data_IF_771354074991
#
_entry.id   IF_771354074991
#
_cell.length_a   1.000
_cell.length_b   1.000
_cell.length_c   1.000
_cell.angle_alpha   90.00
_cell.angle_beta   90.00
_cell.angle_gamma   90.00
#
_symmetry.space_group_name_H-M   'P 1'
#
loop_
_entity.id
_entity.type
_entity.pdbx_description
1 polymer ?
#
# COMPACT_ATOMS: atom_id res chain seq x y z
N UNK A 1 37.08 45.51 15.41
CA UNK A 1 36.77 44.11 15.39
C UNK A 1 35.16 42.98 15.70
N UNK A 2 34.32 43.26 14.93
CA UNK A 2 33.26 42.31 14.68
C UNK A 2 32.87 41.21 13.90
N UNK A 3 32.96 40.21 14.92
CA UNK A 3 32.83 38.70 14.69
C UNK A 3 31.36 38.29 14.15
N UNK A 4 31.50 38.29 12.72
CA UNK A 4 29.73 38.09 12.49
C UNK A 4 29.63 36.74 12.46
N UNK A 5 29.05 35.75 13.46
CA UNK A 5 28.58 34.62 13.30
C UNK A 5 27.43 34.65 12.29
N UNK A 6 28.07 33.81 11.22
CA UNK A 6 26.68 33.69 10.27
C UNK A 6 25.76 32.29 11.34
N UNK A 7 24.70 32.54 11.27
CA UNK A 7 24.17 31.73 11.85
C UNK A 7 23.51 30.41 10.64
N UNK A 8 23.94 29.59 10.57
CA UNK A 8 23.47 28.43 10.20
C UNK A 8 21.74 28.04 10.36
N UNK A 9 21.09 28.27 9.40
CA UNK A 9 19.47 28.49 9.28
C UNK A 9 19.81 27.15 9.21
N UNK A 10 19.22 25.84 10.22
CA UNK A 10 18.91 24.58 10.35
C UNK A 10 17.64 24.61 9.94
N UNK A 11 17.36 24.30 8.26
CA UNK A 11 15.91 23.96 7.94
C UNK A 11 16.06 22.60 9.30
N UNK A 12 14.78 22.79 9.91
CA UNK A 12 14.22 21.86 10.51
C UNK A 12 13.44 21.11 9.96
N UNK A 13 14.41 19.95 9.31
CA UNK A 13 13.04 18.84 8.81
C UNK A 13 12.29 18.58 9.22
N UNK A 14 10.92 18.24 8.54
CA UNK A 14 9.83 17.35 9.74
C UNK A 14 10.42 16.46 9.75
N UNK A 15 9.54 16.37 11.64
CA UNK A 15 10.02 15.11 12.11
C UNK A 15 9.58 13.77 11.37
N UNK A 16 10.26 12.76 11.63
CA UNK A 16 9.86 11.49 11.15
C UNK A 16 8.84 11.06 11.66
N UNK A 17 7.52 10.44 10.61
CA UNK A 17 6.42 9.75 11.15
C UNK A 17 6.50 8.50 11.17
N UNK A 18 6.02 8.33 12.15
CA UNK A 18 5.49 6.79 12.96
C UNK A 18 3.90 6.12 12.15
N UNK A 19 5.25 4.96 11.25
CA UNK A 19 4.21 4.23 10.53
C UNK A 19 3.88 2.59 11.04
N UNK A 20 3.14 2.86 10.85
CA UNK A 20 2.07 1.41 11.48
C UNK A 20 2.65 0.31 9.84
N UNK A 21 3.12 -1.03 10.43
CA UNK A 21 3.12 -1.65 9.38
C UNK A 21 2.25 -3.38 9.72
N UNK A 22 1.31 -3.25 9.11
CA UNK A 22 0.26 -4.61 9.76
C UNK A 22 1.50 -6.20 9.53
N UNK A 23 0.78 -6.51 10.79
CA UNK A 23 1.44 -8.01 10.04
C UNK A 23 1.11 -9.13 9.04
N UNK A 24 1.80 -9.44 8.01
CA UNK A 24 1.56 -10.23 6.82
C UNK A 24 1.27 -11.61 7.07
N UNK A 25 1.26 -12.30 8.08
CA UNK A 25 1.06 -13.93 8.21
C UNK A 25 0.47 -13.84 9.71
N UNK A 26 -0.66 -13.71 9.88
CA UNK A 26 -1.03 -13.79 11.68
C UNK A 26 -1.27 -15.09 12.28
N UNK A 27 -0.73 -15.58 12.86
CA UNK A 27 -0.24 -16.72 13.30
C UNK A 27 -0.38 -16.53 14.95
N UNK A 28 -0.32 -17.93 15.64
CA UNK A 28 -0.70 -18.05 17.17
C UNK A 28 0.95 -17.72 17.84
N UNK A 29 2.09 -17.52 17.38
CA UNK A 29 3.24 -17.93 17.66
C UNK A 29 4.13 -16.65 17.41
N UNK A 30 3.84 -16.15 16.20
CA UNK A 30 5.05 -15.44 15.29
C UNK A 30 4.60 -13.82 14.72
N UNK A 31 5.19 -13.10 14.70
CA UNK A 31 4.84 -11.63 13.89
C UNK A 31 5.52 -11.67 12.59
N UNK A 32 5.23 -11.63 11.11
CA UNK A 32 5.68 -11.79 10.02
C UNK A 32 5.31 -10.51 9.39
N UNK A 33 6.59 -9.79 9.02
CA UNK A 33 6.95 -8.84 8.00
C UNK A 33 7.77 -8.87 7.19
N UNK A 34 7.79 -9.10 5.72
CA UNK A 34 9.29 -8.35 5.09
C UNK A 34 9.88 -7.61 5.61
N UNK A 35 11.12 -8.04 5.52
CA UNK A 35 11.93 -6.89 5.74
C UNK A 35 12.49 -5.47 4.60
N UNK A 36 11.63 -5.52 3.40
CA UNK A 36 11.73 -4.84 3.20
C UNK A 36 10.59 -3.88 2.78
N UNK A 37 9.98 -3.75 3.82
CA UNK A 37 8.51 -2.53 3.77
C UNK A 37 8.70 -2.29 4.90
N UNK A 38 9.94 -2.47 6.16
CA UNK A 38 10.07 -2.05 7.17
C UNK A 38 11.32 -0.92 6.72
N UNK A 39 12.13 -1.61 5.91
CA UNK A 39 13.17 -1.17 5.65
C UNK A 39 13.06 0.11 4.29
N UNK A 40 12.08 -0.15 3.92
CA UNK A 40 11.77 1.05 2.77
C UNK A 40 10.66 2.09 4.06
N UNK A 41 10.15 1.94 4.69
CA UNK A 41 9.51 3.38 5.77
C UNK A 41 10.90 3.87 6.22
N UNK A 42 11.50 2.89 6.92
CA UNK A 42 13.24 3.51 7.68
C UNK A 42 14.10 4.40 6.82
N UNK A 43 14.57 3.77 5.27
CA UNK A 43 14.95 4.29 4.47
C UNK A 43 14.36 5.75 4.02
N UNK A 44 13.04 5.93 3.65
CA UNK A 44 12.37 7.18 3.63
C UNK A 44 12.45 8.29 4.79
N UNK A 45 13.42 7.63 5.82
CA UNK A 45 13.21 8.96 6.85
C UNK A 45 12.28 8.66 7.96
N UNK A 46 11.12 7.61 8.14
CA UNK A 46 9.92 7.54 8.90
C UNK A 46 10.35 6.95 10.09
N UNK A 47 9.76 6.50 10.80
CA UNK A 47 10.07 5.36 12.22
C UNK A 47 8.81 4.38 12.01
N UNK A 48 9.24 2.87 11.32
CA UNK A 48 8.65 2.00 10.82
C UNK A 48 8.18 1.32 12.99
N UNK A 49 6.94 0.97 12.45
CA UNK A 49 6.58 0.22 13.90
C UNK A 49 5.54 -1.16 13.21
N UNK A 50 6.00 -2.33 14.04
CA UNK A 50 5.08 -3.34 13.44
C UNK A 50 3.70 -4.20 13.90
N UNK A 51 3.08 -4.25 13.45
CA UNK A 51 1.89 -4.13 14.18
C UNK A 51 1.11 -5.88 14.48
N UNK A 52 1.25 -6.24 15.73
CA UNK A 52 0.98 -7.53 16.09
C UNK A 52 -0.63 -8.09 15.49
N UNK A 53 -1.00 -9.04 14.66
CA UNK A 53 -2.61 -9.00 14.62
C UNK A 53 -3.43 -9.35 15.60
N UNK A 54 -4.44 -9.05 16.23
CA UNK A 54 -5.63 -9.12 17.23
C UNK A 54 -7.29 -9.29 16.71
N UNK A 55 -7.58 -9.32 16.92
CA UNK A 55 -8.80 -9.42 17.32
C UNK A 55 -9.77 -8.64 17.96
N UNK A 56 -9.20 -8.02 19.31
CA UNK A 56 -9.39 -6.92 20.05
C UNK A 56 -9.16 -5.78 19.48
N UNK A 57 -10.59 -5.46 19.36
CA UNK A 57 -10.95 -3.60 18.65
C UNK A 57 -10.35 -2.15 19.15
N UNK A 58 -10.18 -2.71 20.72
CA UNK A 58 -10.07 -1.73 21.79
C UNK A 58 -8.04 -1.96 21.38
N UNK A 59 -7.61 -2.60 21.40
CA UNK A 59 -6.17 -2.98 21.07
C UNK A 59 -5.60 -2.12 19.97
N UNK A 60 -6.25 -2.54 18.86
CA UNK A 60 -6.47 -1.91 17.55
C UNK A 60 -6.39 -0.25 17.83
N UNK A 61 -7.48 0.58 18.36
CA UNK A 61 -7.65 1.35 18.80
C UNK A 61 -6.00 1.90 19.56
N UNK A 62 -5.62 1.69 20.23
CA UNK A 62 -4.52 2.16 21.09
C UNK A 62 -3.59 1.89 20.02
N UNK A 63 -2.82 0.67 19.60
CA UNK A 63 -1.87 0.57 18.81
C UNK A 63 -2.36 1.65 17.49
N UNK A 64 -3.28 2.32 16.94
CA UNK A 64 -3.33 2.98 16.08
C UNK A 64 -2.95 4.34 16.80
N UNK A 65 -3.11 4.81 17.87
CA UNK A 65 -3.50 5.94 18.17
C UNK A 65 -1.79 6.99 18.07
N UNK A 66 -0.88 6.37 18.60
CA UNK A 66 0.45 7.05 18.33
C UNK A 66 0.90 7.01 16.59
N UNK A 67 0.21 6.48 15.67
CA UNK A 67 0.51 6.39 14.10
C UNK A 67 0.03 7.61 13.08
N UNK A 68 1.36 8.33 12.63
CA UNK A 68 0.61 8.72 11.53
C UNK A 68 -0.19 8.79 10.62
N UNK A 69 0.29 7.26 10.07
CA UNK A 69 0.27 6.54 9.13
C UNK A 69 0.23 4.88 9.07
N UNK A 70 -0.68 3.95 8.30
CA UNK A 70 -0.67 3.09 8.13
C UNK A 70 -0.10 1.83 6.63
N UNK A 71 0.68 1.37 6.70
CA UNK A 71 1.14 0.02 5.62
C UNK A 71 0.40 -1.08 5.53
N UNK A 72 -0.07 -1.16 4.76
CA UNK A 72 -0.75 -2.54 4.28
C UNK A 72 0.07 -3.54 3.44
N UNK A 73 0.79 -4.72 3.83
CA UNK A 73 1.66 -5.28 3.13
C UNK A 73 0.77 -6.28 1.80
N UNK A 74 1.65 -7.00 0.69
CA UNK A 74 1.58 -7.75 -0.09
C UNK A 74 1.18 -9.12 1.02
N UNK A 75 0.86 -10.19 0.05
CA UNK A 75 0.72 -11.52 0.60
C UNK A 75 -0.34 -12.21 -0.16
N UNK A 76 -0.81 -13.43 0.65
CA UNK A 76 -1.90 -14.22 -0.20
C UNK A 76 -3.07 -13.57 -0.29
N UNK A 77 -3.92 -15.07 -1.06
CA UNK A 77 -5.50 -14.06 -1.94
C UNK A 77 -6.17 -13.38 -0.91
N UNK A 78 -7.20 -12.50 -0.95
CA UNK A 78 -8.51 -12.17 -0.30
C UNK A 78 -9.21 -13.13 -0.61
N UNK A 79 -9.89 -13.66 0.62
CA UNK A 79 -11.09 -14.52 0.86
C UNK A 79 -12.22 -13.84 -0.21
N UNK A 80 -12.85 -14.75 -1.22
CA UNK A 80 -13.94 -14.32 -2.00
C UNK A 80 -15.16 -13.73 -1.84
N UNK A 81 -15.44 -14.58 -0.59
CA UNK A 81 -16.79 -14.34 0.46
C UNK A 81 -16.71 -12.56 0.50
N UNK A 82 -15.73 -12.17 1.12
CA UNK A 82 -15.46 -10.54 1.68
C UNK A 82 -15.89 -9.31 0.01
N UNK A 83 -15.96 -10.02 -1.15
CA UNK A 83 -16.65 -9.31 -2.34
C UNK A 83 -17.02 -9.67 -3.06
N UNK A 84 -18.39 -10.89 -2.33
CA UNK A 84 -19.72 -11.55 -2.86
C UNK A 84 -19.75 -12.39 -3.78
N UNK A 85 -17.77 -12.78 -4.01
CA UNK A 85 -17.81 -13.93 -5.01
C UNK A 85 -17.72 -15.48 -4.56
N UNK A 86 -17.72 -16.28 -5.34
CA UNK A 86 -17.33 -17.62 -5.19
C UNK A 86 -15.78 -17.93 -5.05
N UNK A 87 -15.31 -19.02 -4.51
CA UNK A 87 -13.68 -19.35 -4.59
C UNK A 87 -13.79 -19.92 -6.42
N UNK A 88 -13.09 -18.69 -6.76
CA UNK A 88 -12.01 -20.03 -8.41
C UNK A 88 -11.15 -20.91 -8.33
N UNK A 89 -11.55 -22.28 -9.20
CA UNK A 89 -10.61 -22.78 -9.10
C UNK A 89 -9.16 -22.85 -9.19
N UNK A 90 -8.80 -21.43 -9.15
CA UNK A 90 -7.03 -21.33 -9.73
C UNK A 90 -7.17 -20.32 -8.50
N UNK A 91 -8.02 -19.76 -7.24
CA UNK A 91 -7.63 -19.67 -6.00
C UNK A 91 -6.40 -19.16 -5.35
N UNK A 92 -5.75 -18.93 -5.14
CA UNK A 92 -4.11 -18.92 -3.60
C UNK A 92 -4.64 -19.55 -2.87
N UNK A 93 -3.71 -19.16 -1.75
CA UNK A 93 -4.20 -19.63 -0.29
C UNK A 93 -4.63 -18.30 0.03
N UNK A 94 -5.98 -18.61 1.15
CA UNK A 94 -6.40 -17.66 1.51
C UNK A 94 -6.07 -17.49 3.38
N UNK A 95 -5.83 -15.94 3.76
CA UNK A 95 -5.79 -16.44 5.40
C UNK A 95 -6.49 -15.61 6.02
N UNK A 96 -7.50 -16.27 6.18
CA UNK A 96 -9.35 -15.05 6.75
C UNK A 96 -8.96 -14.79 7.77
N UNK A 97 -8.07 -15.21 9.09
CA UNK A 97 -8.06 -14.22 10.34
C UNK A 97 -6.81 -12.82 9.70
N UNK A 98 -6.00 -12.91 8.81
CA UNK A 98 -5.20 -11.89 8.25
C UNK A 98 -6.47 -11.13 7.29
N UNK A 99 -7.53 -11.28 6.55
CA UNK A 99 -8.71 -10.47 5.99
C UNK A 99 -9.32 -9.75 7.29
N UNK A 100 -9.40 -10.40 8.60
CA UNK A 100 -10.28 -9.84 9.33
C UNK A 100 -9.45 -9.18 10.54
N UNK A 101 -8.21 -9.20 10.48
CA UNK A 101 -7.12 -8.22 10.97
C UNK A 101 -6.99 -6.70 10.13
N UNK A 102 -6.72 -7.18 9.43
CA UNK A 102 -6.33 -5.69 8.44
C UNK A 102 -7.77 -4.89 8.21
N UNK A 103 -9.36 -5.78 8.52
CA UNK A 103 -10.72 -5.04 7.95
C UNK A 103 -10.72 -3.98 9.18
N UNK A 104 -10.60 -4.59 10.70
CA UNK A 104 -10.11 -4.08 11.82
C UNK A 104 -9.02 -2.71 11.79
N UNK A 105 -8.18 -3.11 11.48
CA UNK A 105 -7.41 -1.67 10.80
C UNK A 105 -8.09 -0.87 9.97
N UNK A 106 -8.85 -1.05 8.70
CA UNK A 106 -9.36 -0.05 7.81
C UNK A 106 -10.50 0.44 8.78
N UNK A 107 -11.11 -0.21 9.41
CA UNK A 107 -12.11 0.50 10.23
C UNK A 107 -11.89 1.43 11.05
N UNK A 108 -10.82 1.36 12.43
CA UNK A 108 -10.40 2.20 13.03
C UNK A 108 -9.55 3.70 12.31
N UNK A 109 -8.80 2.97 11.07
CA UNK A 109 -7.83 3.60 10.58
C UNK A 109 -8.60 5.17 9.80
N UNK A 110 -10.27 4.57 8.98
CA UNK A 110 -10.83 5.55 8.75
C UNK A 110 -11.45 6.34 9.10
N UNK A 111 -11.94 6.15 10.58
CA UNK A 111 -12.84 7.02 11.45
C UNK A 111 -11.53 8.09 12.03
N UNK A 112 -10.68 8.01 12.20
CA UNK A 112 -9.40 8.75 12.53
C UNK A 112 -9.05 9.34 11.12
N UNK A 113 -9.15 9.41 9.98
CA UNK A 113 -8.76 9.81 8.88
C UNK A 113 -7.19 9.32 8.77
N UNK A 114 -6.53 8.50 9.21
CA UNK A 114 -5.24 8.05 9.27
C UNK A 114 -4.83 7.81 7.61
N UNK A 115 -3.91 8.37 7.15
CA UNK A 115 -3.58 8.04 6.36
C UNK A 115 -3.34 6.10 6.03
N UNK A 116 -3.68 5.71 4.72
CA UNK A 116 -3.37 4.24 4.57
C UNK A 116 -2.80 3.94 3.39
N UNK A 117 -1.86 3.66 3.03
CA UNK A 117 -1.29 2.81 1.77
C UNK A 117 -1.22 1.23 2.01
N UNK A 118 -1.80 0.59 0.66
CA UNK A 118 -1.46 -0.42 0.37
C UNK A 118 -0.75 -1.05 -0.76
N UNK A 119 -0.09 -2.28 -0.68
CA UNK A 119 0.73 -2.75 -1.96
C UNK A 119 0.47 -3.79 -1.79
N UNK A 120 0.25 -4.36 -3.49
CA UNK A 120 -0.39 -5.75 -3.45
C UNK A 120 -1.46 -5.98 -3.23
N UNK A 121 -1.19 -7.13 -2.40
CA UNK A 121 -2.53 -7.75 -1.41
C UNK A 121 -3.42 -6.26 -0.81
N UNK A 122 -2.31 -5.18 -0.02
CA UNK A 122 -3.06 -4.63 0.64
C UNK A 122 -3.32 -3.63 -0.55
N UNK A 123 -3.50 -3.38 -1.77
CA UNK A 123 -4.60 -2.54 -2.44
C UNK A 123 -5.79 -3.06 -2.55
N UNK A 124 -5.72 -4.61 -3.04
CA UNK A 124 -6.32 -5.34 -3.45
C UNK A 124 -7.48 -5.66 -2.25
N UNK A 125 -7.01 -5.65 -0.66
CA UNK A 125 -7.69 -5.20 0.78
C UNK A 125 -8.35 -4.25 0.82
N UNK A 126 -7.93 -2.83 0.40
CA UNK A 126 -8.30 -1.76 0.64
C UNK A 126 -9.74 -1.05 -0.27
N UNK A 127 -9.58 -1.66 -1.54
CA UNK A 127 -10.27 -1.98 -2.84
C UNK A 127 -12.09 -3.00 -2.06
N UNK A 128 -11.71 -3.56 -1.92
CA UNK A 128 -12.67 -4.97 -1.01
C UNK A 128 -12.94 -4.43 0.18
N UNK A 129 -12.34 -3.75 0.80
CA UNK A 129 -13.00 -3.37 2.26
C UNK A 129 -14.18 -2.10 1.88
N UNK A 130 -13.81 -1.23 0.76
CA UNK A 130 -14.84 -0.15 0.59
C UNK A 130 -15.80 -0.67 -0.48
N UNK A 131 -16.00 -2.20 -0.83
CA UNK A 131 -17.20 -2.44 -1.63
C UNK A 131 -16.84 -3.22 -3.01
N UNK A 132 -15.29 -2.81 -3.59
CA UNK A 132 -14.97 -3.21 -4.99
C UNK A 132 -14.82 -4.76 -4.81
N UNK A 133 -14.45 -5.14 -6.06
CA UNK A 133 -14.08 -6.42 -6.35
C UNK A 133 -12.91 -6.76 -6.70
N UNK A 134 -12.60 -8.34 -6.89
CA UNK A 134 -11.35 -8.59 -7.75
C UNK A 134 -11.52 -9.21 -9.09
N UNK A 135 -10.77 -10.14 -9.63
CA UNK A 135 -9.55 -10.74 -10.63
C UNK A 135 -9.17 -11.99 -9.95
N UNK A 136 -9.71 -12.83 -9.66
CA UNK A 136 -8.92 -14.24 -8.48
C UNK A 136 -7.82 -14.56 -9.09
N UNK A 137 -8.19 -14.73 -10.91
CA UNK A 137 -6.94 -15.38 -11.60
C UNK A 137 -6.89 -14.38 -12.88
N UNK A 138 -5.76 -13.59 -12.99
CA UNK A 138 -5.48 -13.20 -14.99
C UNK A 138 -5.71 -13.64 -15.87
N UNK A 139 -4.52 -14.89 -15.82
CA UNK A 139 -4.60 -15.76 -16.44
C UNK A 139 -5.73 -16.30 -16.64
N UNK A 140 -6.54 -16.92 -16.14
CA UNK A 140 -7.88 -17.61 -16.40
C UNK A 140 -9.14 -16.72 -16.80
N UNK A 141 -9.06 -15.57 -16.37
CA UNK A 141 -10.20 -14.27 -16.33
C UNK A 141 -10.32 -13.84 -17.29
N UNK A 142 -8.71 -13.49 -17.77
CA UNK A 142 -7.97 -12.57 -18.73
C UNK A 142 -7.05 -13.33 -19.76
N UNK A 143 -7.36 -14.04 -20.57
CA UNK A 143 -6.71 -14.32 -21.61
C UNK A 143 -5.73 -13.53 -22.74
N UNK A 144 -4.93 -13.86 -22.76
CA UNK A 144 -4.04 -12.80 -23.48
C UNK A 144 -3.49 -11.73 -22.97
N UNK A 145 -3.19 -11.50 -21.70
CA UNK A 145 -2.59 -10.37 -20.81
C UNK A 145 -1.38 -10.80 -20.95
N UNK A 146 -0.55 -9.51 -20.42
CA UNK A 146 0.87 -10.09 -19.51
C UNK A 146 0.73 -10.67 -19.05
N UNK A 147 2.05 -11.45 -18.73
CA UNK A 147 2.19 -12.13 -17.25
C UNK A 147 2.59 -11.54 -15.94
N UNK A 148 1.55 -11.24 -15.45
CA UNK A 148 1.93 -10.09 -14.13
C UNK A 148 2.27 -11.18 -12.56
N UNK A 149 2.60 -12.28 -13.39
CA UNK A 149 3.97 -13.28 -11.90
C UNK A 149 5.25 -13.65 -12.27
N UNK A 150 5.40 -13.00 -13.86
CA UNK A 150 6.67 -13.10 -14.30
C UNK A 150 7.66 -11.68 -13.19
N UNK A 151 8.69 -12.40 -13.29
CA UNK A 151 9.96 -11.32 -12.71
C UNK A 151 10.37 -10.22 -13.36
N UNK A 152 9.75 -10.32 -14.65
CA UNK A 152 10.06 -9.09 -15.58
C UNK A 152 9.38 -8.00 -15.30
N UNK A 153 10.15 -6.68 -15.44
CA UNK A 153 9.40 -5.57 -15.26
C UNK A 153 8.24 -5.05 -16.53
N UNK A 154 7.56 -4.64 -16.05
CA UNK A 154 6.31 -4.05 -17.34
C UNK A 154 6.21 -2.38 -16.90
N UNK A 155 5.73 -2.12 -17.99
CA UNK A 155 5.18 -0.48 -17.81
C UNK A 155 4.25 -0.27 -17.56
N UNK A 156 4.19 1.12 -16.72
CA UNK A 156 2.77 1.55 -15.89
C UNK A 156 2.36 3.00 -16.16
N UNK A 157 0.83 3.11 -17.23
CA UNK A 157 0.89 4.47 -17.56
C UNK A 157 0.13 5.08 -16.08
N UNK A 158 0.88 6.34 -15.63
CA UNK A 158 -0.02 6.78 -14.46
C UNK A 158 -0.76 8.15 -14.58
N UNK A 159 -2.21 8.25 -14.15
CA UNK A 159 -2.82 9.03 -14.33
C UNK A 159 -2.94 10.92 -13.83
N UNK A 160 -2.47 11.46 -15.06
CA UNK A 160 -1.86 13.01 -14.16
C UNK A 160 -3.02 13.67 -13.15
N UNK A 161 -2.23 14.60 -12.57
CA UNK A 161 -3.23 14.87 -11.19
C UNK A 161 -3.47 13.93 -10.19
N UNK A 162 -3.19 13.18 -10.23
CA UNK A 162 -3.21 12.29 -9.33
C UNK A 162 -1.96 12.26 -8.12
N UNK A 163 -2.37 11.52 -6.97
CA UNK A 163 -1.35 11.66 -5.84
C UNK A 163 0.07 10.67 -6.27
N UNK A 164 -0.37 9.76 -6.92
CA UNK A 164 0.76 9.20 -7.42
C UNK A 164 1.52 9.24 -8.37
N UNK A 165 0.78 10.40 -9.64
CA UNK A 165 2.04 11.21 -10.17
C UNK A 165 2.52 12.41 -9.64
N UNK A 166 2.02 12.84 -8.80
CA UNK A 166 2.93 13.90 -8.08
C UNK A 166 4.19 13.62 -6.80
N UNK A 167 4.04 12.39 -6.48
CA UNK A 167 4.94 11.58 -5.58
C UNK A 167 5.92 10.99 -6.51
N UNK A 168 5.74 10.57 -7.40
CA UNK A 168 6.46 9.82 -8.64
C UNK A 168 7.29 10.82 -9.68
N UNK A 169 6.36 12.35 -9.85
CA UNK A 169 7.00 13.15 -11.13
C UNK A 169 7.28 12.37 -12.34
N UNK A 170 6.36 11.38 -12.35
CA UNK A 170 6.60 10.35 -13.74
C UNK A 170 4.42 10.20 -14.34
N UNK A 171 5.01 10.28 -15.61
CA UNK A 171 3.35 9.72 -16.41
C UNK A 171 3.64 7.96 -16.69
N UNK A 172 4.89 7.12 -16.87
CA UNK A 172 5.27 6.15 -17.28
C UNK A 172 6.31 5.81 -16.47
N UNK A 173 6.00 4.86 -15.89
CA UNK A 173 7.11 3.94 -15.30
C UNK A 173 7.33 2.61 -15.53
N UNK A 174 8.47 2.04 -15.31
CA UNK A 174 8.64 0.26 -15.32
C UNK A 174 8.43 -0.09 -13.93
N UNK A 175 7.61 -1.14 -13.58
CA UNK A 175 7.44 -2.03 -12.22
C UNK A 175 8.05 -2.81 -12.10
N UNK A 176 8.09 -3.42 -11.42
CA UNK A 176 7.99 -5.17 -11.13
C UNK A 176 6.36 -5.66 -11.03
N UNK A 177 6.29 -7.04 -10.90
CA UNK A 177 4.87 -7.99 -10.97
C UNK A 177 5.02 -8.59 -10.05
N UNK A 178 3.98 -9.47 -9.00
CA UNK A 178 4.61 -10.94 -8.70
C UNK A 178 3.24 -10.55 -8.13
N UNK A 179 1.91 -10.89 -8.92
CA UNK A 179 0.52 -11.30 -8.31
C UNK A 179 -0.07 -11.78 -9.67
N UNK A 180 -1.15 -12.34 -9.02
CA UNK A 180 -2.59 -13.10 -10.29
C UNK A 180 -4.14 -12.72 -9.78
N UNK A 181 -3.89 -11.80 -9.10
CA UNK A 181 -5.00 -11.24 -8.79
C UNK A 181 -4.80 -9.59 -8.91
N UNK A 182 -6.25 -9.05 -9.27
CA UNK A 182 -5.88 -7.18 -9.34
C UNK A 182 -7.33 -6.90 -9.23
N UNK A 183 -7.37 -5.48 -8.91
CA UNK A 183 -8.98 -4.73 -8.70
C UNK A 183 -9.71 -4.95 -10.23
N UNK A 184 -10.74 -5.68 -10.05
CA UNK A 184 -11.75 -5.86 -11.17
C UNK A 184 -12.86 -4.36 -11.44
N UNK A 185 -13.80 -4.34 -10.24
CA UNK A 185 -14.77 -3.47 -10.20
C UNK A 185 -14.24 -2.69 -8.62
N UNK A 186 -13.98 -1.16 -9.42
CA UNK A 186 -13.67 -0.24 -8.59
C UNK A 186 -14.27 0.00 -6.89
N UNK A 187 -14.17 0.06 -6.41
CA UNK A 187 -15.06 0.62 -4.64
C UNK A 187 -15.55 2.00 -5.07
N UNK A 188 -16.80 2.45 -4.79
CA UNK A 188 -17.69 3.64 -4.42
C UNK A 188 -16.49 4.61 -3.65
N UNK A 189 -16.42 5.73 -4.58
CA UNK A 189 -15.37 6.87 -4.16
C UNK A 189 -13.57 6.64 -4.43
N UNK A 190 -13.28 5.51 -4.83
CA UNK A 190 -12.18 5.21 -5.40
C UNK A 190 -12.19 5.58 -6.69
N UNK A 191 -11.02 5.95 -7.51
CA UNK A 191 -10.30 5.82 -9.32
C UNK A 191 -9.25 5.17 -8.94
N UNK A 192 -9.01 4.81 -10.44
CA UNK A 192 -8.35 4.02 -10.92
C UNK A 192 -7.14 5.16 -11.19
N UNK A 193 -5.54 5.07 -10.93
CA UNK A 193 -4.86 5.72 -11.27
C UNK A 193 -3.68 5.39 -12.07
N UNK A 194 -3.38 4.14 -11.99
CA UNK A 194 -2.04 3.60 -13.04
C UNK A 194 -2.85 2.43 -13.49
N UNK A 195 -2.31 1.85 -15.01
CA UNK A 195 -2.50 1.07 -15.77
C UNK A 195 -1.42 -0.06 -16.64
N UNK A 196 -1.44 -1.20 -16.27
CA UNK A 196 -0.84 -1.83 -16.98
C UNK A 196 -1.24 -1.32 -18.32
N UNK A 197 -0.35 -2.08 -19.48
CA UNK A 197 -0.60 -2.04 -21.05
C UNK A 197 -1.46 -2.79 -21.92
N UNK A 198 -2.08 -3.93 -20.72
CA UNK A 198 -3.75 -5.01 -21.28
C UNK A 198 -4.58 -4.14 -20.14
N UNK A 199 -4.29 -2.77 -19.41
CA UNK A 199 -5.65 -2.35 -18.80
C UNK A 199 -6.16 -2.89 -17.51
N UNK A 200 -5.03 -3.90 -17.04
CA UNK A 200 -5.27 -4.11 -15.49
C UNK A 200 -4.87 -2.78 -14.70
N UNK A 201 -5.54 -2.53 -13.26
CA UNK A 201 -5.19 -1.48 -12.92
C UNK A 201 -4.33 -1.66 -11.87
N UNK A 202 -3.38 -0.53 -11.91
CA UNK A 202 -2.00 -1.09 -11.34
C UNK A 202 -1.79 0.05 -9.73
N UNK A 203 -2.96 1.03 -10.06
CA UNK A 203 -3.26 1.77 -8.64
C UNK A 203 -4.56 2.31 -8.67
N UNK A 204 -4.83 2.65 -7.14
CA UNK A 204 -5.77 3.21 -6.94
C UNK A 204 -6.03 4.31 -6.09
N UNK A 205 -6.78 5.60 -5.67
CA UNK A 205 -6.21 6.61 -4.96
C UNK A 205 -8.25 6.51 -4.36
N UNK A 206 -8.85 6.73 -3.14
CA UNK A 206 -9.91 7.62 -2.61
C UNK A 206 -9.82 9.00 -2.85
N UNK A 207 -11.29 9.40 -3.42
CA UNK A 207 -11.34 10.56 -4.07
C UNK A 207 -11.14 11.70 -2.50
N UNK A 208 -11.81 10.83 -1.13
CA UNK A 208 -12.11 12.09 0.05
C UNK A 208 -11.34 11.74 1.43
N UNK A 209 -10.86 10.11 1.25
CA UNK A 209 -9.89 9.90 2.55
C UNK A 209 -8.49 9.86 2.16
N UNK A 210 -7.78 9.66 2.89
CA UNK A 210 -6.19 9.89 2.78
C UNK A 210 -5.85 8.22 2.72
N UNK A 211 -6.76 7.21 1.47
CA UNK A 211 -6.00 6.06 1.39
C UNK A 211 -6.04 5.85 -0.55
N UNK A 212 -5.12 5.17 -0.21
CA UNK A 212 -4.38 4.63 -1.64
C UNK A 212 -3.61 2.94 -1.49
N UNK A 213 -3.62 2.65 -2.67
CA UNK A 213 -2.76 1.14 -2.91
C UNK A 213 -1.79 1.35 -4.19
N UNK A 214 -1.23 0.52 -4.56
CA UNK A 214 -0.36 0.23 -5.77
C UNK A 214 -0.31 -1.10 -5.79
N UNK A 215 -0.55 -1.80 -6.84
CA UNK A 215 -0.62 -3.46 -7.25
C UNK A 215 1.12 -4.03 -7.46
N UNK A 216 1.92 -2.90 -7.71
CA UNK A 216 3.12 -3.17 -7.66
C UNK A 216 3.84 -3.36 -6.80
N UNK A 217 5.37 -3.59 -6.25
CA UNK A 217 5.91 -4.06 -5.32
C UNK A 217 7.35 -2.78 -5.03
N UNK A 218 6.89 -1.33 -4.71
CA UNK A 218 7.35 -0.39 -4.87
C UNK A 218 8.96 -0.24 -3.67
N UNK A 219 8.21 -1.37 -2.76
CA UNK A 219 9.71 -1.45 -1.32
C UNK A 219 11.18 -2.70 -1.98
N UNK A 220 10.44 -3.08 -3.29
CA UNK A 220 11.66 -4.06 -3.76
C UNK A 220 12.50 -2.97 -4.76
N UNK A 221 11.69 -1.97 -5.24
CA UNK A 221 12.00 -1.26 -6.47
C UNK A 221 13.11 -0.31 -5.61
N UNK A 222 12.56 0.05 -4.50
CA UNK A 222 13.56 1.32 -4.02
C UNK A 222 14.31 0.51 -3.01
N UNK A 223 13.92 -0.86 -1.81
CA UNK A 223 15.40 -1.17 -0.76
C UNK A 223 16.09 -2.29 -1.42
N UNK A 224 15.74 -2.95 -2.69
CA UNK A 224 17.00 -4.05 -3.66
C UNK A 224 17.19 -3.58 -4.72
N UNK A 225 16.86 -2.94 -5.56
CA UNK A 225 17.17 -1.83 -6.59
C UNK A 225 17.83 -0.44 -6.66
N UNK A 226 17.84 0.07 -5.91
CA UNK A 226 17.80 1.23 -5.04
C UNK A 226 17.30 2.54 -6.10
N UNK A 227 16.23 2.12 -6.78
CA UNK A 227 15.35 3.24 -7.10
C UNK A 227 14.68 4.35 -6.53
N UNK A 228 15.30 4.73 -6.22
CA UNK A 228 15.55 6.38 -5.99
C UNK A 228 13.68 7.30 -5.79
N UNK A 229 13.12 6.94 -6.61
CA UNK A 229 11.95 7.68 -7.40
C UNK A 229 10.86 6.97 -6.42
N UNK A 230 11.25 5.67 -5.58
CA UNK A 230 9.72 5.38 -5.72
C UNK A 230 10.34 5.96 -3.00
N UNK A 231 11.68 6.31 -3.38
CA UNK A 231 11.21 6.97 -1.66
C UNK A 231 10.44 7.95 -2.02
N UNK A 232 9.89 9.02 -2.25
CA UNK A 232 9.08 10.48 -2.58
C UNK A 232 7.26 9.21 -2.21
N UNK A 233 7.72 7.86 -2.69
CA UNK A 233 6.07 7.03 -2.51
C UNK A 233 5.96 6.98 -0.90
N UNK A 234 6.84 6.61 -0.23
CA UNK A 234 7.10 6.24 0.93
C UNK A 234 6.76 7.82 2.05
N UNK A 235 7.27 8.66 1.34
CA UNK A 235 7.37 10.03 1.82
C UNK A 235 5.71 10.57 2.22
N UNK A 236 5.16 10.85 0.26
CA UNK A 236 4.01 11.46 0.12
C UNK A 236 2.76 11.13 0.74
N UNK A 237 2.59 9.52 0.61
CA UNK A 237 1.67 8.56 1.17
C UNK A 237 1.22 8.75 2.22
N UNK A 238 2.18 9.30 3.41
CA UNK A 238 2.48 9.58 4.74
C UNK A 238 2.45 10.35 5.20
N UNK A 239 2.37 11.75 4.30
CA UNK A 239 1.78 13.28 4.74
C UNK A 239 0.20 13.63 4.49
N UNK A 240 -0.09 13.58 5.94
CA UNK A 240 -1.81 14.43 5.71
C UNK A 240 -1.97 15.93 5.37
N UNK A 241 -2.91 15.96 3.98
CA UNK A 241 -2.77 17.25 3.60
C UNK A 241 -3.02 17.91 4.81
N UNK A 242 -1.97 19.07 4.59
CA UNK A 242 -1.92 20.47 5.10
C UNK A 242 -1.67 20.23 6.70
N UNK A 243 -1.00 19.61 7.30
CA UNK A 243 -0.70 19.61 8.45
C UNK A 243 1.00 19.23 8.37
N UNK A 244 1.88 20.11 8.39
CA UNK A 244 3.10 20.68 8.80
C UNK A 244 3.29 21.44 10.12
#
# INVERSE_FOLDING_TARGET
MLWCVAGLCLCAGAAPLVVGVADMCPSTNAVNVQATYVAAVATAGNTPVVLPATTDRELVARMLAPLDALLLCGGEDVEPRRYGAKPSPRLGKVNRRRDAWEFLLLDEAVKRRLPVFGICRGCQVINVYFGGTLWQDLPSERPGQIAHRSKELHSVRIVQGSRLAKSLRAENLMVNTSHHQAVKDLAPGFRAVAFAPDGVVEAIESDTLPVAGVQFHPERLFVLLGREEFRELFKGFVTRDGRR
#
